data_IF_075718997399
#
_entry.id   IF_075718997399
#
_cell.length_a   1.000
_cell.length_b   1.000
_cell.length_c   1.000
_cell.angle_alpha   90.00
_cell.angle_beta   90.00
_cell.angle_gamma   90.00
#
_symmetry.space_group_name_H-M   'P 1'
#
loop_
_entity.id
_entity.type
_entity.pdbx_description
1 polymer ?
#
# COMPACT_ATOMS: atom_id res chain seq x y z
N UNK A 1 70.75 -51.49 -18.04
CA UNK A 1 70.91 -49.98 -17.74
C UNK A 1 69.10 -50.37 -18.58
N UNK A 2 68.38 -50.29 -17.45
CA UNK A 2 66.70 -50.00 -18.12
C UNK A 2 66.38 -49.51 -16.76
N UNK A 3 66.08 -48.30 -16.45
CA UNK A 3 65.75 -47.75 -15.23
C UNK A 3 64.93 -46.36 -15.48
N UNK A 4 65.53 -45.53 -17.11
CA UNK A 4 65.11 -44.04 -16.79
C UNK A 4 64.04 -43.95 -17.49
N UNK A 5 63.06 -44.61 -18.30
CA UNK A 5 62.13 -44.31 -18.83
C UNK A 5 60.64 -44.62 -17.56
N UNK A 6 60.84 -45.47 -16.70
CA UNK A 6 59.66 -45.43 -15.60
C UNK A 6 59.72 -44.80 -14.72
N UNK A 7 60.59 -44.09 -14.32
CA UNK A 7 61.02 -42.58 -13.51
C UNK A 7 60.46 -41.53 -14.48
N UNK A 8 60.50 -41.28 -15.43
CA UNK A 8 59.65 -40.05 -16.63
C UNK A 8 58.45 -40.20 -16.42
N UNK A 9 57.81 -41.31 -16.44
CA UNK A 9 56.19 -41.55 -16.78
C UNK A 9 56.00 -41.35 -15.34
N UNK A 10 55.82 -41.73 -14.26
CA UNK A 10 55.54 -41.27 -12.99
C UNK A 10 55.41 -39.79 -12.45
N UNK A 11 56.84 -39.20 -12.77
CA UNK A 11 56.80 -37.37 -12.66
C UNK A 11 55.75 -37.31 -13.66
N UNK A 12 55.91 -37.37 -14.92
CA UNK A 12 54.63 -36.73 -16.16
C UNK A 12 53.08 -37.10 -15.57
N UNK A 13 53.11 -37.90 -15.05
CA UNK A 13 51.46 -38.32 -14.48
C UNK A 13 51.40 -38.01 -13.12
N UNK A 14 52.68 -37.26 -12.07
CA UNK A 14 51.91 -36.49 -11.24
C UNK A 14 51.80 -35.40 -11.78
N UNK A 15 52.43 -34.79 -12.51
CA UNK A 15 52.18 -33.05 -12.82
C UNK A 15 51.02 -33.15 -13.65
N UNK A 16 50.54 -34.00 -14.18
CA UNK A 16 48.85 -33.62 -15.14
C UNK A 16 48.14 -33.71 -14.03
N UNK A 17 48.34 -34.88 -13.34
CA UNK A 17 47.39 -34.88 -11.70
C UNK A 17 47.27 -33.35 -11.08
N UNK A 18 48.49 -32.32 -11.10
CA UNK A 18 48.57 -31.88 -10.04
C UNK A 18 47.94 -30.65 -10.84
N UNK A 19 48.06 -30.95 -12.24
CA UNK A 19 47.75 -29.38 -12.93
C UNK A 19 45.83 -29.70 -13.06
N UNK A 20 45.51 -30.85 -12.77
CA UNK A 20 44.04 -31.21 -13.43
C UNK A 20 43.40 -30.68 -12.06
N UNK A 21 44.25 -31.33 -11.06
CA UNK A 21 43.45 -30.71 -9.52
C UNK A 21 43.11 -29.27 -9.29
N UNK A 22 44.46 -28.65 -9.74
CA UNK A 22 44.38 -27.18 -9.34
C UNK A 22 43.30 -26.33 -10.32
N UNK A 23 43.19 -27.26 -11.68
CA UNK A 23 42.45 -26.51 -12.37
C UNK A 23 40.95 -26.47 -12.15
N UNK A 24 40.61 -27.84 -11.39
CA UNK A 24 39.67 -28.24 -11.24
C UNK A 24 38.70 -26.64 -10.02
N UNK A 25 40.39 -26.92 -9.21
CA UNK A 25 39.87 -26.08 -7.57
C UNK A 25 39.72 -24.75 -8.32
N UNK A 26 40.20 -24.13 -9.27
CA UNK A 26 40.37 -23.10 -9.67
C UNK A 26 38.72 -22.55 -10.11
N UNK A 27 38.15 -23.62 -10.96
CA UNK A 27 36.77 -23.54 -11.88
C UNK A 27 35.98 -23.57 -10.81
N UNK A 28 35.98 -24.17 -9.55
CA UNK A 28 35.33 -24.24 -8.54
C UNK A 28 34.56 -23.02 -7.86
N UNK A 29 36.14 -22.66 -7.02
CA UNK A 29 36.34 -21.26 -6.70
C UNK A 29 35.62 -20.21 -7.03
N UNK A 30 36.19 -20.24 -8.66
CA UNK A 30 35.19 -19.30 -9.79
C UNK A 30 34.10 -19.52 -9.95
N UNK A 31 33.30 -20.77 -10.24
CA UNK A 31 32.09 -21.02 -10.49
C UNK A 31 31.14 -20.37 -8.69
N UNK A 32 31.86 -20.73 -7.62
CA UNK A 32 30.90 -20.49 -6.95
C UNK A 32 31.15 -19.09 -6.47
N UNK A 33 31.94 -18.70 -6.51
CA UNK A 33 32.43 -17.20 -5.84
C UNK A 33 31.34 -16.22 -7.45
N UNK A 34 31.66 -16.33 -8.35
CA UNK A 34 30.97 -15.80 -9.26
C UNK A 34 29.32 -16.09 -9.50
N UNK A 35 28.89 -16.95 -8.89
CA UNK A 35 27.42 -16.81 -8.72
C UNK A 35 27.15 -16.45 -7.11
N UNK A 36 28.10 -16.29 -6.44
CA UNK A 36 27.87 -15.72 -5.12
C UNK A 36 27.66 -14.22 -5.67
N UNK A 37 28.74 -13.52 -6.28
CA UNK A 37 29.09 -12.19 -6.68
C UNK A 37 27.59 -12.04 -7.58
N UNK A 38 27.62 -12.82 -8.78
CA UNK A 38 25.97 -12.24 -9.42
C UNK A 38 25.08 -12.06 -8.83
N UNK A 39 24.52 -12.93 -7.67
CA UNK A 39 23.32 -13.46 -7.14
C UNK A 39 23.35 -12.54 -6.02
N UNK A 40 24.58 -11.32 -5.92
CA UNK A 40 24.52 -10.42 -4.25
C UNK A 40 24.41 -8.89 -5.53
N UNK A 41 25.20 -9.02 -6.81
CA UNK A 41 24.46 -7.90 -7.68
C UNK A 41 23.40 -8.34 -8.62
N UNK A 42 22.95 -8.61 -8.80
CA UNK A 42 21.80 -9.13 -9.83
C UNK A 42 20.45 -9.30 -9.10
N UNK A 43 20.38 -9.34 -7.46
CA UNK A 43 19.37 -8.74 -6.61
C UNK A 43 19.21 -7.17 -6.39
N UNK A 44 20.48 -6.63 -6.35
CA UNK A 44 20.48 -5.26 -6.94
C UNK A 44 20.25 -4.85 -7.74
N UNK A 45 20.19 -5.05 -9.11
CA UNK A 45 19.11 -4.53 -10.10
C UNK A 45 17.66 -5.23 -10.30
N UNK A 46 17.03 -5.94 -9.26
CA UNK A 46 16.03 -6.14 -9.49
C UNK A 46 15.10 -5.01 -9.18
N UNK A 47 14.27 -3.84 -9.86
CA UNK A 47 13.33 -3.06 -9.26
C UNK A 47 12.35 -2.79 -8.09
N UNK A 48 12.14 -5.06 -7.41
CA UNK A 48 11.21 -4.87 -6.29
C UNK A 48 12.03 -5.67 -5.74
N UNK A 49 13.71 -5.21 -5.59
CA UNK A 49 14.50 -5.88 -4.81
C UNK A 49 14.50 -4.84 -3.29
N UNK A 50 13.61 -5.06 -2.40
CA UNK A 50 13.80 -4.27 -1.02
C UNK A 50 15.16 -4.76 -0.36
N UNK A 51 15.84 -3.94 0.01
CA UNK A 51 16.64 -4.38 1.28
C UNK A 51 16.18 -4.69 2.39
N UNK A 52 16.69 -6.26 3.39
CA UNK A 52 16.16 -6.02 4.29
C UNK A 52 16.07 -4.44 5.47
N UNK A 53 16.97 -4.01 5.98
CA UNK A 53 17.06 -3.13 6.63
C UNK A 53 16.09 -1.72 5.90
N UNK A 54 15.78 -1.65 4.53
CA UNK A 54 14.42 -1.09 4.27
C UNK A 54 13.69 -1.86 4.54
N UNK A 55 13.00 -2.93 4.28
CA UNK A 55 11.65 -3.70 5.03
C UNK A 55 11.68 -3.39 6.85
N UNK A 56 12.75 -3.50 7.80
CA UNK A 56 12.59 -3.48 8.82
C UNK A 56 12.28 -2.43 9.25
N UNK A 57 12.94 -0.87 8.40
CA UNK A 57 12.49 0.14 8.81
C UNK A 57 11.32 0.67 8.73
N UNK A 58 10.09 0.38 7.54
CA UNK A 58 9.35 -0.16 6.69
C UNK A 58 8.00 -0.52 7.88
N UNK A 59 8.62 -1.35 8.30
CA UNK A 59 7.72 -2.39 9.34
C UNK A 59 7.74 -1.67 10.52
N UNK A 60 8.79 -1.12 11.09
CA UNK A 60 8.85 -0.14 12.22
C UNK A 60 8.16 0.91 12.11
N UNK A 61 7.90 1.37 10.89
CA UNK A 61 7.21 2.62 10.64
C UNK A 61 5.95 2.17 10.82
N UNK A 62 5.31 1.17 10.09
CA UNK A 62 3.76 0.83 9.95
C UNK A 62 3.23 0.79 11.36
N UNK A 63 4.58 -0.32 12.23
CA UNK A 63 3.87 -1.00 13.47
C UNK A 63 3.60 0.40 14.49
N UNK A 64 4.01 1.85 14.38
CA UNK A 64 3.77 2.97 15.61
C UNK A 64 2.90 3.26 14.69
N UNK A 65 2.34 3.26 13.61
CA UNK A 65 0.60 3.81 13.25
C UNK A 65 -0.08 3.16 13.88
N UNK A 66 -0.18 1.47 14.16
CA UNK A 66 -0.90 0.57 14.90
C UNK A 66 -2.05 0.05 13.81
N UNK A 67 -3.01 -0.63 14.51
CA UNK A 67 -4.20 -1.44 13.63
C UNK A 67 -4.64 -0.57 12.32
N UNK A 68 -4.77 -1.22 11.47
CA UNK A 68 -5.44 -0.27 10.18
C UNK A 68 -6.99 0.13 10.78
N UNK A 69 -7.50 -1.32 10.84
CA UNK A 69 -9.45 -1.04 11.90
C UNK A 69 -9.15 0.11 12.94
N UNK A 70 -8.19 0.24 13.88
CA UNK A 70 -8.31 1.37 14.54
C UNK A 70 -8.06 2.61 14.00
N UNK A 71 -7.06 2.50 12.63
CA UNK A 71 -7.48 4.07 12.05
C UNK A 71 -8.77 3.98 11.54
N UNK A 72 -9.03 3.19 10.74
CA UNK A 72 -10.48 3.01 9.94
C UNK A 72 -11.60 3.57 10.97
N UNK A 73 -11.41 3.17 12.33
CA UNK A 73 -12.64 3.42 13.09
C UNK A 73 -12.54 5.10 13.55
N UNK A 74 -11.32 5.61 13.59
CA UNK A 74 -10.75 7.00 13.49
C UNK A 74 -11.37 7.75 12.45
N UNK A 75 -11.20 7.30 11.30
CA UNK A 75 -11.75 7.78 10.27
C UNK A 75 -13.07 8.34 10.25
N UNK A 76 -13.62 6.94 10.27
CA UNK A 76 -15.62 6.59 10.18
C UNK A 76 -15.96 7.99 11.59
N UNK A 77 -15.59 7.62 12.69
CA UNK A 77 -15.64 8.84 13.73
C UNK A 77 -15.58 10.02 13.39
N UNK A 78 -14.38 10.50 12.17
CA UNK A 78 -14.58 11.92 11.85
C UNK A 78 -15.30 12.05 10.39
N UNK A 79 -15.76 11.07 9.87
CA UNK A 79 -16.65 11.19 8.55
C UNK A 79 -18.29 11.44 9.68
N UNK A 80 -18.40 11.05 10.44
CA UNK A 80 -19.64 11.11 11.27
C UNK A 80 -19.58 12.39 11.03
N UNK A 81 -18.93 13.22 12.59
CA UNK A 81 -18.63 14.46 12.74
C UNK A 81 -18.98 15.65 11.76
N UNK A 82 -18.43 15.12 10.66
CA UNK A 82 -18.19 15.76 9.39
C UNK A 82 -19.87 16.03 9.29
N UNK A 83 -20.44 15.32 8.66
CA UNK A 83 -21.42 14.86 8.40
C UNK A 83 -22.85 15.28 9.22
N UNK A 84 -22.69 15.00 10.44
CA UNK A 84 -23.45 15.40 11.50
C UNK A 84 -23.40 17.17 11.53
N UNK A 85 -21.91 18.01 11.61
CA UNK A 85 -21.86 19.16 11.54
C UNK A 85 -22.63 19.89 9.77
N UNK A 86 -22.52 19.66 8.63
CA UNK A 86 -22.65 19.22 7.68
C UNK A 86 -24.28 19.86 8.20
N UNK A 87 -25.46 18.82 7.99
CA UNK A 87 -26.61 18.82 8.16
C UNK A 87 -27.35 19.45 9.37
N UNK A 88 -26.48 20.05 10.18
CA UNK A 88 -26.66 20.85 11.11
C UNK A 88 -26.84 22.08 10.80
N UNK A 89 -25.56 22.74 10.24
CA UNK A 89 -25.62 24.17 9.24
C UNK A 89 -26.59 23.92 8.24
N UNK A 90 -27.21 23.25 7.39
CA UNK A 90 -27.96 23.20 6.47
C UNK A 90 -29.34 22.46 6.38
N UNK A 91 -30.00 23.50 7.03
CA UNK A 91 -31.50 22.96 6.96
C UNK A 91 -31.94 22.43 5.27
N UNK A 92 -32.61 21.22 5.84
CA UNK A 92 -33.03 20.00 4.09
C UNK A 92 -31.88 19.37 3.82
N UNK A 93 -30.35 19.16 4.17
CA UNK A 93 -29.75 18.38 4.10
C UNK A 93 -29.81 17.17 5.09
N UNK A 94 -29.57 15.89 4.93
CA UNK A 94 -29.50 14.83 5.37
C UNK A 94 -28.72 13.94 4.94
N UNK A 95 -28.44 13.41 6.12
CA UNK A 95 -27.19 12.19 5.71
C UNK A 95 -27.23 10.36 6.21
N UNK A 96 -27.35 9.62 4.95
CA UNK A 96 -27.12 8.36 5.71
C UNK A 96 -25.78 7.46 5.70
N UNK A 97 -25.84 6.38 5.87
CA UNK A 97 -24.48 5.43 5.33
C UNK A 97 -25.46 5.03 3.70
N UNK A 98 -24.13 4.88 3.01
CA UNK A 98 -24.38 3.56 1.57
C UNK A 98 -24.31 2.31 1.78
N UNK A 99 -24.74 1.53 1.02
CA UNK A 99 -24.90 0.03 1.56
C UNK A 99 -23.54 -0.47 0.97
N UNK A 100 -22.27 -0.29 0.93
CA UNK A 100 -21.54 -0.73 0.81
C UNK A 100 -20.34 -1.26 1.94
N UNK A 101 -20.28 -2.16 2.61
CA UNK A 101 -19.79 -2.93 2.85
C UNK A 101 -18.09 -2.08 2.84
N UNK A 102 -17.40 -1.89 4.58
CA UNK A 102 -15.86 -1.85 4.37
C UNK A 102 -15.19 -2.84 3.63
N UNK A 103 -14.31 -2.25 2.59
CA UNK A 103 -12.97 -3.22 1.72
C UNK A 103 -12.10 -2.79 2.16
N UNK A 104 -11.02 -4.16 2.15
CA UNK A 104 -9.32 -3.42 2.29
C UNK A 104 -8.78 -3.49 1.05
N UNK A 105 -8.21 -2.75 0.42
CA UNK A 105 -7.10 -2.43 -0.09
C UNK A 105 -5.74 -2.34 -0.12
N UNK A 106 -5.30 -3.30 -1.15
CA UNK A 106 -3.76 -3.60 -0.88
C UNK A 106 -2.45 -2.39 -0.54
N UNK A 107 -1.54 -2.08 0.23
CA UNK A 107 -1.12 -1.55 0.59
C UNK A 107 0.46 -1.64 0.28
N UNK A 108 0.49 -3.13 -0.05
CA UNK A 108 1.75 -3.66 -0.75
C UNK A 108 2.58 -3.27 -2.06
N UNK A 109 3.42 -2.66 -2.31
CA UNK A 109 3.50 -2.30 -3.63
C UNK A 109 4.67 -3.24 -4.07
N UNK A 110 5.55 -3.70 -3.45
CA UNK A 110 6.41 -4.73 -3.86
C UNK A 110 6.74 -5.95 -3.07
N UNK A 111 5.21 -6.56 -2.80
CA UNK A 111 5.52 -7.73 -1.83
C UNK A 111 5.76 -7.94 -0.71
N UNK A 112 6.41 -6.68 0.41
CA UNK A 112 7.37 -6.63 1.48
C UNK A 112 7.11 -7.29 2.54
N UNK A 113 5.66 -7.41 2.45
CA UNK A 113 5.34 -8.44 3.83
C UNK A 113 4.05 -9.55 3.15
N UNK A 114 5.04 -10.45 2.49
CA UNK A 114 3.65 -11.37 2.15
C UNK A 114 3.04 -12.10 2.90
N UNK A 115 3.47 -12.77 4.25
CA UNK A 115 2.60 -13.08 4.97
C UNK A 115 1.39 -12.24 6.10
N UNK A 116 1.55 -10.69 6.02
CA UNK A 116 0.46 -10.17 6.71
C UNK A 116 0.82 -8.81 6.04
N UNK A 117 0.09 -8.41 4.43
CA UNK A 117 0.12 -7.36 3.85
C UNK A 117 -0.07 -6.07 4.46
N UNK A 118 0.15 -4.74 4.47
CA UNK A 118 -0.41 -3.50 5.27
C UNK A 118 -1.62 -3.59 3.80
N UNK A 119 -2.37 -2.79 5.20
CA UNK A 119 -4.02 -2.90 4.62
C UNK A 119 -3.90 -1.12 4.25
N UNK A 120 -5.22 -0.74 3.09
CA UNK A 120 -6.24 0.47 3.57
C UNK A 120 -7.78 -0.03 3.81
N UNK A 121 -8.30 0.44 5.00
CA UNK A 121 -9.27 0.08 4.77
C UNK A 121 -10.06 0.93 4.08
N UNK A 122 -11.02 0.80 3.47
CA UNK A 122 -12.40 2.08 2.60
C UNK A 122 -13.51 1.70 3.57
N UNK A 123 -13.86 2.91 4.60
CA UNK A 123 -14.70 2.87 5.72
C UNK A 123 -16.03 2.83 4.34
N UNK A 124 -17.76 3.04 5.49
CA UNK A 124 -18.65 2.75 4.77
C UNK A 124 -18.60 4.80 4.21
N UNK A 125 -19.29 4.61 3.21
CA UNK A 125 -19.70 6.27 2.55
C UNK A 125 -20.84 6.63 2.85
N UNK A 126 -20.47 8.38 3.26
CA UNK A 126 -21.92 9.08 3.81
C UNK A 126 -22.55 9.50 2.02
N UNK A 127 -23.55 9.24 2.52
CA UNK A 127 -24.58 9.66 0.94
C UNK A 127 -25.19 11.15 1.60
N UNK A 128 -25.61 12.26 1.14
CA UNK A 128 -26.11 13.61 1.57
C UNK A 128 -27.15 13.49 0.53
N UNK A 129 -28.16 13.31 1.11
CA UNK A 129 -29.76 13.83 0.42
C UNK A 129 -30.06 15.33 0.64
N UNK A 130 -31.04 15.86 -0.24
CA UNK A 130 -31.47 16.62 -0.44
C UNK A 130 -30.21 18.08 -1.43
N UNK A 131 -30.66 19.62 -0.98
CA UNK A 131 -30.05 20.33 -1.99
C UNK A 131 -28.78 20.73 -1.34
N UNK A 132 -27.61 20.60 -2.19
CA UNK A 132 -26.39 21.25 -1.71
C UNK A 132 -26.23 22.43 -2.31
N UNK A 133 -26.17 23.49 -2.84
CA UNK A 133 -26.20 25.21 -3.87
C UNK A 133 -24.69 24.93 -3.47
N UNK A 134 -23.61 25.29 -4.64
CA UNK A 134 -22.58 25.98 -4.26
C UNK A 134 -22.55 26.53 -3.10
N UNK A 135 -22.83 27.66 -2.10
CA UNK A 135 -22.64 28.40 -1.12
C UNK A 135 -22.46 27.30 0.04
N UNK A 136 -23.37 26.16 0.24
CA UNK A 136 -23.07 25.02 1.19
C UNK A 136 -22.43 23.94 0.72
N UNK A 137 -21.74 24.03 -0.20
CA UNK A 137 -20.85 22.78 -0.64
C UNK A 137 -19.43 23.54 -0.24
N UNK A 138 -19.22 24.57 -0.06
CA UNK A 138 -17.89 25.58 0.23
C UNK A 138 -17.87 25.80 1.44
N UNK A 139 -19.15 25.55 2.57
CA UNK A 139 -18.95 25.26 3.70
C UNK A 139 -18.73 23.97 4.50
N UNK A 140 -19.43 23.04 3.67
CA UNK A 140 -19.46 22.03 3.98
C UNK A 140 -18.08 20.78 3.31
N UNK A 141 -17.38 21.63 2.23
CA UNK A 141 -15.53 21.37 2.31
C UNK A 141 -14.92 21.50 3.47
N UNK A 142 -15.20 23.05 3.58
CA UNK A 142 -14.86 23.73 5.12
C UNK A 142 -14.67 22.68 6.15
N UNK A 143 -15.72 21.89 6.15
CA UNK A 143 -15.59 21.09 7.68
C UNK A 143 -15.29 19.54 7.43
N UNK A 144 -15.28 19.05 6.15
CA UNK A 144 -14.29 17.85 5.54
C UNK A 144 -13.08 17.69 5.71
N UNK A 145 -12.61 19.66 5.71
CA UNK A 145 -11.13 19.63 5.59
C UNK A 145 -10.86 19.86 7.20
N UNK A 146 -11.27 20.16 8.06
CA UNK A 146 -10.94 20.36 8.97
C UNK A 146 -10.85 18.85 9.27
N UNK A 147 -11.87 18.02 9.29
CA UNK A 147 -12.02 16.66 9.87
C UNK A 147 -11.19 15.92 9.50
N UNK A 148 -10.63 16.01 8.24
CA UNK A 148 -9.63 15.99 7.66
C UNK A 148 -7.99 15.70 7.92
N UNK A 149 -7.71 17.13 8.39
CA UNK A 149 -6.43 17.27 9.25
C UNK A 149 -6.66 16.93 10.78
N UNK A 150 -7.57 16.24 11.60
CA UNK A 150 -7.72 15.80 12.50
C UNK A 150 -7.25 14.33 12.70
N UNK A 151 -7.54 13.67 11.28
CA UNK A 151 -6.80 12.66 10.93
C UNK A 151 -5.50 12.42 10.46
N UNK A 152 -4.83 13.73 10.04
CA UNK A 152 -3.49 13.92 9.68
C UNK A 152 -3.56 14.21 7.88
N UNK A 153 -4.82 14.46 7.62
CA UNK A 153 -4.53 14.68 6.45
C UNK A 153 -4.98 16.05 5.74
N UNK A 154 -3.96 16.42 4.94
CA UNK A 154 -3.15 18.25 5.31
C UNK A 154 -3.51 18.33 3.53
N UNK A 155 -3.33 17.47 2.69
CA UNK A 155 -2.83 17.61 1.25
C UNK A 155 -4.35 17.92 0.88
N UNK A 156 -4.92 18.41 -0.24
CA UNK A 156 -6.39 18.91 -0.78
C UNK A 156 -6.00 18.93 -2.40
N UNK A 157 -6.77 17.87 -3.00
CA UNK A 157 -6.44 17.88 -4.44
C UNK A 157 -7.91 17.77 -5.39
N UNK A 158 -8.11 18.88 -6.24
CA UNK A 158 -9.43 18.52 -6.70
C UNK A 158 -9.03 17.85 -7.88
N UNK A 159 -10.50 16.86 -8.17
CA UNK A 159 -10.30 16.13 -9.38
C UNK A 159 -12.31 16.04 -10.45
N UNK A 160 -11.94 15.68 -11.46
CA UNK A 160 -13.75 15.31 -12.15
C UNK A 160 -13.50 14.09 -12.19
N UNK A 161 -14.31 13.43 -12.12
CA UNK A 161 -14.24 12.08 -12.58
C UNK A 161 -14.96 11.64 -13.67
N UNK A 162 -15.32 10.52 -14.13
CA UNK A 162 -15.94 10.44 -16.03
C UNK A 162 -17.27 10.32 -16.63
N UNK A 163 -17.88 10.45 -15.19
CA UNK A 163 -19.47 11.19 -15.37
C UNK A 163 -19.50 12.81 -14.87
N UNK A 164 -18.41 13.70 -15.02
CA UNK A 164 -18.31 14.76 -14.62
C UNK A 164 -18.46 15.24 -13.56
N UNK A 165 -18.63 14.82 -12.60
CA UNK A 165 -18.82 15.19 -11.05
C UNK A 165 -17.39 15.59 -10.32
N UNK A 166 -17.45 17.03 -9.94
CA UNK A 166 -16.39 17.57 -9.34
C UNK A 166 -16.13 16.68 -7.99
N UNK A 167 -14.67 16.61 -7.49
CA UNK A 167 -14.47 16.06 -5.90
C UNK A 167 -13.25 16.60 -5.49
N UNK A 168 -13.03 16.16 -4.53
CA UNK A 168 -11.67 16.87 -3.48
C UNK A 168 -11.55 15.59 -2.64
N UNK A 169 -10.04 15.30 -2.88
CA UNK A 169 -9.24 14.21 -1.85
C UNK A 169 -8.59 15.13 -0.68
N UNK A 170 -8.81 14.60 0.17
CA UNK A 170 -7.57 14.81 1.28
C UNK A 170 -6.84 13.72 1.64
N UNK A 171 -5.75 14.09 1.62
CA UNK A 171 -4.58 13.11 1.78
C UNK A 171 -3.52 13.21 2.81
N UNK A 172 -3.33 12.46 2.99
CA UNK A 172 -1.83 12.11 4.61
C UNK A 172 -0.51 12.29 3.81
N UNK A 173 0.01 11.66 2.20
CA UNK A 173 0.61 12.04 1.78
C UNK A 173 0.21 11.68 0.25
N UNK A 174 1.57 11.86 -0.69
CA UNK A 174 0.97 11.42 -2.30
C UNK A 174 0.58 9.94 -2.21
N UNK A 175 -0.95 9.45 -2.46
CA UNK A 175 -1.11 8.15 -2.95
C UNK A 175 -1.97 7.88 -1.48
N UNK A 176 -1.95 8.06 -0.45
CA UNK A 176 -2.55 7.73 1.03
C UNK A 176 -3.76 8.64 1.02
N UNK A 177 -4.54 8.59 0.45
CA UNK A 177 -6.18 9.33 0.51
C UNK A 177 -6.47 9.00 2.11
N UNK A 178 -6.96 10.15 2.51
CA UNK A 178 -8.08 9.75 3.93
C UNK A 178 -9.17 9.53 3.50
N UNK A 179 -9.88 11.08 3.00
CA UNK A 179 -11.51 11.29 2.31
C UNK A 179 -11.40 11.30 0.80
N UNK A 180 -12.36 11.20 0.68
CA UNK A 180 -12.69 11.27 -1.00
C UNK A 180 -14.20 12.04 -0.91
N UNK A 181 -14.23 13.72 -1.15
CA UNK A 181 -15.87 13.94 -1.26
C UNK A 181 -15.84 14.44 -2.91
N UNK A 182 -16.92 14.07 -3.36
CA UNK A 182 -17.88 13.99 -4.84
C UNK A 182 -18.91 14.35 -4.41
N UNK A 183 -19.55 15.80 -5.38
CA UNK A 183 -20.42 16.70 -5.64
C UNK A 183 -21.39 16.29 -6.75
N UNK A 184 -22.12 16.36 -6.71
CA UNK A 184 -23.64 16.45 -7.90
C UNK A 184 -23.93 14.94 -8.26
N UNK A 185 -25.52 15.04 -8.66
CA UNK A 185 -26.12 14.25 -9.37
C UNK A 185 -25.71 13.53 -10.65
N UNK A 186 -25.38 12.38 -10.96
CA UNK A 186 -25.68 11.79 -12.85
C UNK A 186 -26.20 12.04 -12.99
N UNK A 187 -26.27 12.40 -14.49
CA UNK A 187 -27.87 12.29 -15.22
C UNK A 187 -28.24 11.16 -15.37
N UNK A 188 -29.73 10.58 -15.22
CA UNK A 188 -30.00 9.26 -15.32
C UNK A 188 -30.13 9.19 -16.93
N UNK A 189 -30.02 10.58 -17.74
CA UNK A 189 -30.01 9.82 -19.04
C UNK A 189 -28.62 9.82 -19.66
N UNK A 190 -27.60 9.86 -19.06
CA UNK A 190 -26.18 9.21 -19.12
C UNK A 190 -26.16 7.91 -18.96
N UNK A 191 -26.16 7.29 -17.37
CA UNK A 191 -26.18 6.00 -16.72
C UNK A 191 -27.40 5.17 -17.09
N UNK A 192 -28.58 5.95 -17.20
CA UNK A 192 -29.46 5.11 -17.63
C UNK A 192 -30.38 4.89 -15.76
N UNK A 193 -30.27 3.56 -14.96
CA UNK A 193 -30.87 3.95 -13.91
C UNK A 193 -29.22 4.00 -12.75
N UNK A 194 -29.30 5.10 -12.39
CA UNK A 194 -28.16 5.69 -11.48
C UNK A 194 -28.85 5.03 -10.26
N UNK A 195 -27.16 4.22 -9.15
CA UNK A 195 -27.52 4.21 -8.24
C UNK A 195 -27.51 5.30 -7.36
N UNK A 196 -27.87 4.94 -5.70
CA UNK A 196 -28.00 5.52 -4.81
C UNK A 196 -27.03 6.59 -4.56
N UNK A 197 -25.41 6.22 -4.76
CA UNK A 197 -24.05 6.75 -5.36
C UNK A 197 -24.21 8.51 -6.06
N UNK A 198 -25.21 7.96 -7.02
CA UNK A 198 -25.30 8.53 -8.30
C UNK A 198 -25.75 9.85 -8.10
N UNK A 199 -27.35 9.09 -7.29
CA UNK A 199 -28.63 10.28 -7.15
C UNK A 199 -28.13 10.80 -5.65
N UNK A 200 -26.91 10.70 -4.85
CA UNK A 200 -26.70 11.36 -3.61
C UNK A 200 -26.17 13.11 -4.04
N UNK A 201 -26.57 13.86 -3.78
CA UNK A 201 -26.26 15.48 -3.91
C UNK A 201 -24.57 15.48 -3.44
N UNK A 202 -24.36 14.42 -2.42
CA UNK A 202 -22.87 14.74 -2.22
C UNK A 202 -22.23 13.08 -1.76
N UNK A 203 -21.48 12.65 -2.54
CA UNK A 203 -20.16 11.07 -1.29
C UNK A 203 -19.56 11.80 -0.93
N UNK A 204 -19.41 10.90 0.31
CA UNK A 204 -17.98 11.28 1.25
C UNK A 204 -17.74 9.40 1.78
N UNK A 205 -16.33 9.19 0.90
CA UNK A 205 -15.70 8.23 1.00
C UNK A 205 -14.38 8.77 1.99
N UNK A 206 -14.50 7.42 3.20
CA UNK A 206 -13.26 7.90 4.26
C UNK A 206 -12.60 6.59 3.67
N UNK A 207 -10.61 6.66 4.13
CA UNK A 207 -10.10 5.38 3.75
C UNK A 207 -9.17 5.58 5.54
N UNK A 208 -8.66 4.19 5.65
CA UNK A 208 -7.97 4.47 6.90
C UNK A 208 -6.61 4.59 6.49
N UNK A 209 -5.40 4.81 7.12
CA UNK A 209 -3.94 5.06 6.19
C UNK A 209 -3.64 3.35 6.31
N UNK A 210 -2.54 3.33 4.91
CA UNK A 210 -1.79 2.05 4.64
C UNK A 210 -1.09 1.56 6.36
N UNK A 211 -1.89 0.37 6.94
CA UNK A 211 -1.00 0.36 8.13
C UNK A 211 -1.50 -1.19 8.24
N UNK A 212 -0.65 -2.09 8.89
CA UNK A 212 -1.07 -3.58 9.30
C UNK A 212 -2.20 -3.78 10.10
N UNK A 213 -3.05 -4.82 9.70
CA UNK A 213 -3.96 -5.30 9.62
C UNK A 213 -4.21 -5.80 11.73
N UNK A 214 -5.26 -5.60 11.98
CA UNK A 214 -5.01 -6.08 13.75
C UNK A 214 -4.53 -7.46 13.83
N UNK A 215 -4.98 -8.30 12.83
CA UNK A 215 -3.95 -9.73 12.95
C UNK A 215 -2.68 -9.46 13.09
N UNK A 216 -1.88 -8.94 12.71
CA UNK A 216 -0.64 -8.82 12.52
C UNK A 216 0.04 -8.44 14.18
N UNK A 217 -0.86 -7.63 14.76
CA UNK A 217 -0.37 -7.61 16.26
C UNK A 217 -0.84 -8.73 17.50
N UNK A 218 -1.98 -9.47 17.11
CA UNK A 218 -2.02 -10.49 17.70
C UNK A 218 -1.80 -12.12 17.55
N UNK A 219 -1.83 -12.33 16.14
CA UNK A 219 -0.65 -13.02 15.73
C UNK A 219 0.97 -13.03 16.28
N UNK A 220 1.01 -14.38 16.92
CA UNK A 220 2.99 -13.81 17.19
C UNK A 220 3.40 -13.62 15.79
N UNK A 221 3.52 -13.02 15.41
CA UNK A 221 5.00 -12.55 14.14
C UNK A 221 5.95 -12.35 14.98
N UNK A 222 6.72 -12.63 15.97
CA UNK A 222 7.60 -13.18 16.13
C UNK A 222 8.72 -14.05 14.90
N UNK A 223 9.53 -13.74 14.92
CA UNK A 223 10.79 -14.30 13.86
C UNK A 223 10.44 -15.93 13.92
N UNK A 224 9.96 -16.25 12.56
CA UNK A 224 10.56 -17.43 12.43
C UNK A 224 12.22 -17.71 12.26
N UNK A 225 12.57 -18.51 12.83
CA UNK A 225 14.34 -18.70 12.76
C UNK A 225 14.29 -19.54 11.74
N UNK A 226 15.30 -18.39 10.56
CA UNK A 226 15.61 -19.16 9.46
C UNK A 226 16.17 -20.89 9.31
N UNK A 227 15.40 -21.20 8.88
CA UNK A 227 16.10 -22.91 8.87
C UNK A 227 17.16 -23.16 7.55
#
# INVERSE_FOLDING_TARGET
>A
MPNTEAAMRKRKFWIVSLVIATAVLGSVVFCVGGFFLLGSWGSQLDPDHTSPHEVAQTEAALRRGGPAEADAQRVEAALIRAADAVAAQHPGVAWHWGEQTPEPLDCNPYHMFPATPPEQIVVRRVLFEGDLAAPARDAALAVFEEQAKAVGASLKDSFTTSDGRSGVTFSRSPGDIAFVVTWGRVDPRVVGNPTQEQQAAAVVEGRSACLFPQRYFTDRHLATPNR
#
